data_IF_589268145886
#
_entry.id   IF_589268145886
#
_cell.length_a   1.000
_cell.length_b   1.000
_cell.length_c   1.000
_cell.angle_alpha   90.00
_cell.angle_beta   90.00
_cell.angle_gamma   90.00
#
_symmetry.space_group_name_H-M   'P 1'
#
loop_
_entity.id
_entity.type
_entity.pdbx_description
1 polymer ?
#
# COMPACT_ATOMS: atom_id res chain seq x y z
N UNK A 1 -17.35 30.14 -10.87
CA UNK A 1 -16.82 29.84 -12.13
C UNK A 1 -16.41 28.44 -12.24
N UNK A 2 -17.11 27.71 -13.11
CA UNK A 2 -16.39 26.17 -13.35
C UNK A 2 -15.19 26.04 -13.98
N UNK A 3 -13.94 25.61 -13.21
CA UNK A 3 -12.96 25.81 -14.00
C UNK A 3 -12.97 24.04 -14.51
N UNK A 4 -13.53 24.21 -16.39
CA UNK A 4 -13.02 23.39 -17.07
C UNK A 4 -12.31 22.17 -16.19
N UNK A 5 -12.28 21.03 -15.88
CA UNK A 5 -11.27 20.30 -15.81
C UNK A 5 -11.19 19.25 -16.95
N UNK A 6 -10.02 19.97 -17.77
CA UNK A 6 -9.22 18.91 -18.66
C UNK A 6 -9.23 17.33 -18.01
N UNK A 7 -9.81 16.92 -19.27
CA UNK A 7 -9.51 15.50 -18.77
C UNK A 7 -8.13 15.23 -18.80
N UNK A 8 -7.41 14.19 -17.53
CA UNK A 8 -5.73 13.96 -17.37
C UNK A 8 -5.92 13.36 -18.56
N UNK A 9 -4.40 13.50 -18.60
CA UNK A 9 -3.70 12.81 -20.05
C UNK A 9 -3.68 11.57 -19.94
N UNK A 10 -3.73 10.70 -20.83
CA UNK A 10 -3.33 8.94 -20.43
C UNK A 10 -2.04 8.71 -19.79
N UNK A 11 -2.16 8.15 -19.23
CA UNK A 11 -0.89 7.22 -18.90
C UNK A 11 0.07 7.07 -19.99
N UNK A 12 1.58 7.34 -19.43
CA UNK A 12 2.75 6.65 -20.77
C UNK A 12 2.47 5.71 -20.97
N UNK A 13 3.04 5.17 -21.67
CA UNK A 13 3.54 3.35 -21.74
C UNK A 13 4.20 2.70 -20.77
N UNK A 14 5.42 3.60 -20.43
CA UNK A 14 6.29 2.99 -19.43
C UNK A 14 5.62 3.23 -18.05
N UNK A 15 4.36 3.99 -17.74
CA UNK A 15 3.37 4.31 -16.73
C UNK A 15 2.44 2.87 -16.10
N UNK A 16 2.24 2.28 -17.06
CA UNK A 16 1.15 1.33 -17.73
C UNK A 16 1.98 -0.01 -17.44
N UNK A 17 3.13 0.26 -17.83
CA UNK A 17 3.70 -0.89 -17.83
C UNK A 17 4.05 -1.26 -16.44
N UNK A 18 4.71 0.05 -15.91
CA UNK A 18 4.58 -0.12 -14.00
C UNK A 18 3.92 -0.35 -13.30
N UNK A 19 2.83 -0.06 -13.61
CA UNK A 19 1.30 -0.46 -13.23
C UNK A 19 1.32 -1.43 -13.17
N UNK A 20 1.24 -2.48 -14.24
CA UNK A 20 1.09 -3.86 -14.49
C UNK A 20 1.67 -4.98 -14.17
N UNK A 21 3.42 -4.71 -14.24
CA UNK A 21 4.29 -5.42 -13.67
C UNK A 21 4.53 -5.33 -12.18
N UNK A 22 3.85 -4.16 -11.68
CA UNK A 22 3.63 -3.79 -9.77
C UNK A 22 2.50 -4.84 -9.56
N UNK A 23 1.68 -4.55 -9.90
CA UNK A 23 0.38 -5.14 -9.45
C UNK A 23 0.22 -6.65 -9.62
N UNK A 24 1.19 -7.36 -11.05
CA UNK A 24 0.90 -8.66 -10.91
C UNK A 24 2.06 -8.99 -10.17
N UNK A 25 3.50 -8.45 -9.57
CA UNK A 25 4.26 -8.47 -8.79
C UNK A 25 4.04 -8.84 -7.22
N UNK A 26 2.97 -7.95 -6.84
CA UNK A 26 2.49 -7.78 -5.29
C UNK A 26 1.39 -9.72 -5.50
N UNK A 27 0.42 -9.69 -6.19
CA UNK A 27 -0.49 -10.63 -6.63
C UNK A 27 0.47 -11.49 -6.51
N UNK A 28 1.76 -11.99 -7.32
CA UNK A 28 2.61 -13.20 -6.73
C UNK A 28 3.16 -13.30 -5.81
N UNK A 29 3.82 -12.48 -4.86
CA UNK A 29 4.16 -12.71 -3.87
C UNK A 29 3.07 -12.89 -2.82
N UNK A 30 2.10 -12.20 -2.64
CA UNK A 30 0.99 -12.50 -1.83
C UNK A 30 0.38 -13.77 -1.79
N UNK A 31 0.34 -14.40 -2.89
CA UNK A 31 -0.25 -16.27 -3.90
C UNK A 31 0.72 -16.88 -2.96
N UNK A 32 2.20 -16.77 -3.12
CA UNK A 32 2.95 -17.53 -3.08
C UNK A 32 3.52 -17.26 -1.58
N UNK A 33 3.19 -16.22 -0.98
CA UNK A 33 3.71 -15.56 0.20
C UNK A 33 2.76 -17.11 1.40
N UNK A 34 1.20 -16.75 0.44
CA UNK A 34 0.79 -17.96 0.94
C UNK A 34 1.08 -19.06 1.34
N UNK A 35 1.74 -19.51 0.24
CA UNK A 35 1.97 -21.28 0.27
C UNK A 35 3.15 -21.48 1.35
N UNK A 36 4.04 -20.46 0.54
CA UNK A 36 5.17 -20.42 2.24
C UNK A 36 4.67 -20.36 3.55
N UNK A 37 3.52 -19.76 3.76
CA UNK A 37 3.18 -19.37 5.23
C UNK A 37 2.65 -20.83 5.46
N UNK A 38 1.64 -21.45 4.55
CA UNK A 38 1.15 -23.04 4.66
C UNK A 38 2.39 -24.13 5.27
N UNK A 39 3.39 -23.79 3.98
CA UNK A 39 4.29 -24.90 4.57
C UNK A 39 5.22 -24.64 5.99
N UNK A 40 4.29 -23.35 7.22
CA UNK A 40 5.27 -23.37 8.11
C UNK A 40 6.44 -22.97 7.73
N UNK A 41 7.51 -22.44 6.49
CA UNK A 41 8.13 -21.23 6.05
C UNK A 41 7.92 -19.67 7.12
N UNK A 42 6.80 -19.15 7.02
CA UNK A 42 6.46 -18.11 7.71
C UNK A 42 5.87 -18.29 9.08
N UNK A 43 6.57 -17.06 10.00
CA UNK A 43 6.01 -17.66 11.36
C UNK A 43 5.18 -16.21 11.42
N UNK A 44 4.01 -16.18 12.58
CA UNK A 44 3.23 -14.82 12.96
C UNK A 44 1.94 -14.75 12.14
N UNK A 45 1.51 -13.21 11.95
CA UNK A 45 0.91 -13.25 11.41
C UNK A 45 1.03 -12.92 10.09
N UNK A 46 0.22 -13.24 8.47
CA UNK A 46 0.63 -12.75 7.26
C UNK A 46 -0.93 -12.38 6.83
N UNK A 47 -1.01 -11.41 6.86
CA UNK A 47 -2.14 -10.56 5.95
C UNK A 47 -2.12 -10.01 4.72
N UNK A 48 -2.50 -11.05 3.46
CA UNK A 48 -2.62 -10.55 2.50
C UNK A 48 -3.09 -9.61 1.62
N UNK A 49 -2.24 -9.31 0.98
CA UNK A 49 -3.17 -7.82 0.11
C UNK A 49 -3.61 -8.04 -0.97
N UNK A 50 -4.14 -9.18 -1.27
CA UNK A 50 -5.07 -9.85 -2.57
C UNK A 50 -6.24 -8.57 -2.60
N UNK A 51 -6.28 -8.52 -3.87
CA UNK A 51 -7.99 -7.63 -4.13
C UNK A 51 -7.81 -6.04 -3.65
N UNK A 52 -6.46 -5.80 -3.28
CA UNK A 52 -6.16 -4.12 -2.99
C UNK A 52 -5.02 -3.37 -3.89
N UNK A 53 -4.16 -4.50 -4.37
CA UNK A 53 -2.94 -3.64 -5.48
C UNK A 53 -3.68 -2.49 -6.38
N UNK A 54 -4.88 -2.36 -7.10
CA UNK A 54 -4.72 -1.77 -7.32
C UNK A 54 -4.59 -0.03 -7.04
N UNK A 55 -4.98 0.01 -5.42
CA UNK A 55 -4.06 1.51 -4.43
C UNK A 55 -2.79 1.44 -4.61
N UNK A 56 -1.95 0.42 -3.84
CA UNK A 56 -0.65 0.58 -3.94
C UNK A 56 0.12 1.10 -5.23
N UNK A 57 -0.43 0.20 -6.30
CA UNK A 57 -0.12 0.18 -7.82
C UNK A 57 -0.63 1.70 -7.95
N UNK A 58 -1.45 2.33 -7.99
CA UNK A 58 -1.42 3.63 -8.26
C UNK A 58 -1.21 4.64 -7.49
N UNK A 59 -1.23 4.68 -6.13
CA UNK A 59 -0.51 5.71 -5.51
C UNK A 59 1.38 5.38 -5.97
N UNK A 60 1.89 4.53 -5.94
CA UNK A 60 3.39 4.70 -5.93
C UNK A 60 3.45 5.15 -7.15
N UNK A 61 3.24 4.53 -8.19
CA UNK A 61 3.34 4.97 -10.10
C UNK A 61 2.82 6.57 -10.00
N UNK A 62 2.32 7.37 -9.19
CA UNK A 62 2.36 8.53 -9.36
C UNK A 62 3.17 9.71 -8.57
N UNK A 63 3.70 9.05 -7.37
CA UNK A 63 5.32 9.84 -6.93
C UNK A 63 6.23 9.43 -7.28
N UNK A 64 7.71 10.72 -7.11
CA UNK A 64 8.57 10.71 -7.32
C UNK A 64 9.20 10.08 -6.54
N UNK A 65 11.02 10.02 -6.98
CA UNK A 65 12.07 10.16 -5.49
C UNK A 65 12.19 11.00 -4.75
N UNK A 66 12.58 10.83 -3.71
CA UNK A 66 12.15 12.25 -2.48
C UNK A 66 10.65 12.01 -1.98
N UNK A 67 10.13 11.66 -2.12
CA UNK A 67 8.68 11.42 -1.43
C UNK A 67 8.79 9.93 -0.51
N UNK A 68 7.81 10.11 0.43
CA UNK A 68 8.08 9.25 1.45
C UNK A 68 6.52 8.50 1.75
N UNK A 69 6.53 7.18 2.19
CA UNK A 69 5.39 6.33 2.46
C UNK A 69 5.35 6.01 3.71
N UNK A 70 4.16 5.88 4.37
CA UNK A 70 4.27 5.11 5.85
C UNK A 70 3.01 4.10 5.25
N UNK A 71 2.90 3.06 5.57
CA UNK A 71 2.05 1.86 5.51
C UNK A 71 1.23 1.48 6.72
N UNK A 72 0.96 0.23 6.52
CA UNK A 72 -0.19 -0.42 7.56
C UNK A 72 0.25 -2.02 7.81
N UNK A 73 -0.41 -2.80 8.52
CA UNK A 73 -0.07 -4.01 8.77
C UNK A 73 -0.55 -4.85 7.64
N UNK A 74 -0.81 -4.56 6.63
CA UNK A 74 -0.63 -5.38 5.31
C UNK A 74 -0.18 -4.78 4.31
N UNK A 75 1.27 -4.45 4.61
CA UNK A 75 2.06 -3.55 4.14
C UNK A 75 2.93 -3.88 3.14
N UNK A 76 3.01 -5.54 2.26
CA UNK A 76 3.65 -5.75 1.26
C UNK A 76 3.63 -5.05 0.01
N UNK A 77 1.93 -5.11 0.01
CA UNK A 77 1.89 -3.96 -1.69
C UNK A 77 2.52 -2.72 -1.30
N UNK A 78 2.48 -2.14 -0.49
CA UNK A 78 2.97 -1.25 -0.70
C UNK A 78 4.52 -0.71 -0.62
N UNK A 79 5.01 -1.88 0.20
CA UNK A 79 6.58 -1.98 -0.17
C UNK A 79 6.97 -2.18 -1.36
N UNK A 80 6.73 -3.05 -2.10
CA UNK A 80 6.50 -3.74 -3.83
C UNK A 80 6.32 -2.36 -4.27
N UNK A 81 4.92 -1.90 -4.05
CA UNK A 81 4.76 -0.72 -5.01
C UNK A 81 6.23 0.53 -4.75
N UNK A 82 6.54 0.61 -3.76
CA UNK A 82 7.82 1.80 -3.32
C UNK A 82 8.88 0.87 -3.97
N UNK A 83 9.12 0.23 -4.84
CA UNK A 83 10.90 -0.37 -5.12
C UNK A 83 11.09 -1.38 -4.06
N UNK A 84 10.54 -1.69 -2.92
CA UNK A 84 11.39 -3.07 -2.32
C UNK A 84 11.94 -4.01 -2.96
N UNK A 85 12.97 -4.32 -2.58
CA UNK A 85 14.01 -5.59 -3.24
C UNK A 85 13.01 -6.88 -2.40
N UNK A 86 12.67 -7.85 -3.28
CA UNK A 86 11.52 -8.83 -2.84
C UNK A 86 12.86 -10.03 -2.43
N UNK A 87 13.89 -10.05 -2.53
CA UNK A 87 14.63 -10.91 -2.27
C UNK A 87 14.68 -11.08 -0.60
N UNK A 88 15.12 -9.62 -0.13
CA UNK A 88 14.78 -8.71 0.77
C UNK A 88 13.71 -9.25 1.86
N UNK A 89 12.52 -8.81 1.64
CA UNK A 89 11.18 -8.70 1.85
C UNK A 89 10.91 -10.41 1.90
N UNK A 90 11.19 -11.13 1.04
CA UNK A 90 11.33 -12.88 1.58
C UNK A 90 12.26 -13.38 2.52
N UNK A 91 13.79 -12.60 2.80
CA UNK A 91 13.94 -12.81 3.89
C UNK A 91 13.78 -12.23 4.84
N UNK A 92 13.01 -11.49 5.29
CA UNK A 92 12.74 -10.89 6.46
C UNK A 92 11.26 -11.59 6.85
N UNK A 93 10.42 -12.00 5.89
CA UNK A 93 9.02 -13.10 6.31
C UNK A 93 9.61 -14.36 7.06
N UNK A 94 10.55 -14.93 6.27
CA UNK A 94 11.32 -16.15 6.78
C UNK A 94 12.36 -15.58 7.83
N UNK A 95 12.32 -14.54 8.55
CA UNK A 95 13.36 -14.34 9.65
C UNK A 95 14.91 -14.87 9.07
N UNK A 96 15.42 -14.31 8.45
CA UNK A 96 16.55 -14.22 7.86
C UNK A 96 17.41 -12.95 7.95
N UNK A 97 18.72 -13.11 8.50
CA UNK A 97 19.32 -11.85 8.79
C UNK A 97 19.93 -10.77 7.26
N UNK A 98 19.36 -11.11 6.42
CA UNK A 98 19.27 -10.61 5.25
C UNK A 98 18.35 -9.88 5.13
N UNK A 99 17.33 -9.95 5.77
CA UNK A 99 15.89 -9.19 5.49
C UNK A 99 16.00 -7.81 5.97
N UNK A 100 14.89 -6.92 5.29
CA UNK A 100 15.02 -5.54 5.69
C UNK A 100 15.21 -5.24 7.35
N UNK A 101 14.29 -6.13 8.07
CA UNK A 101 14.53 -5.58 9.17
C UNK A 101 15.78 -6.28 10.13
N UNK A 102 16.54 -7.28 9.33
CA UNK A 102 17.52 -8.38 9.91
C UNK A 102 16.35 -9.33 10.45
N UNK A 103 15.54 -9.73 9.72
CA UNK A 103 14.43 -10.79 10.47
C UNK A 103 13.39 -10.71 11.55
N UNK A 104 13.82 -9.16 12.24
CA UNK A 104 13.10 -9.10 13.73
C UNK A 104 11.77 -8.62 13.48
N UNK A 105 11.43 -7.51 12.23
CA UNK A 105 10.50 -7.19 11.87
C UNK A 105 8.96 -8.42 11.46
N UNK A 106 9.55 -8.81 10.64
CA UNK A 106 8.43 -10.11 10.31
C UNK A 106 7.21 -9.34 9.16
N UNK A 107 6.26 -9.86 8.97
CA UNK A 107 5.36 -9.53 7.39
C UNK A 107 4.69 -8.21 8.03
N UNK A 108 4.50 -7.92 9.46
CA UNK A 108 4.10 -6.32 9.51
C UNK A 108 4.74 -5.10 9.80
N UNK A 109 6.39 -5.35 9.68
CA UNK A 109 7.39 -4.41 9.87
C UNK A 109 8.59 -3.75 9.39
N UNK A 110 8.08 -4.52 7.75
CA UNK A 110 9.12 -4.17 6.97
C UNK A 110 9.20 -2.80 6.69
N UNK A 111 10.33 -2.23 6.64
CA UNK A 111 10.56 -0.46 6.68
C UNK A 111 11.99 -0.41 5.46
N UNK A 112 11.83 0.68 4.91
CA UNK A 112 13.27 1.02 4.29
C UNK A 112 13.78 2.46 4.01
N UNK A 113 13.91 2.85 5.23
CA UNK A 113 13.51 4.46 5.51
C UNK A 113 14.72 4.86 4.31
N UNK A 114 15.97 4.68 4.35
CA UNK A 114 16.85 5.01 3.50
C UNK A 114 16.01 5.63 1.95
N UNK A 115 15.32 3.99 1.18
CA UNK A 115 14.69 4.98 0.40
C UNK A 115 13.22 5.52 0.18
N UNK A 116 12.89 6.01 1.86
CA UNK A 116 11.56 6.69 1.79
C UNK A 116 10.52 5.44 2.45
N UNK A 117 10.57 4.43 2.18
CA UNK A 117 9.35 3.86 2.90
C UNK A 117 9.45 3.64 4.30
N UNK A 118 9.00 4.57 5.47
CA UNK A 118 8.81 4.85 6.64
C UNK A 118 8.39 3.17 7.83
N UNK A 119 8.31 2.64 7.20
CA UNK A 119 8.05 0.88 7.46
C UNK A 119 5.80 1.05 7.94
N UNK A 120 6.10 -0.36 7.51
CA UNK A 120 4.60 -1.14 7.76
C UNK A 120 4.30 -1.10 9.15
N UNK A 121 3.55 -1.42 10.10
CA UNK A 121 2.79 -0.89 11.57
C UNK A 121 2.01 -1.86 11.76
N UNK A 122 1.94 -2.56 12.93
CA UNK A 122 1.11 -3.54 13.23
C UNK A 122 -0.27 -2.44 14.54
N UNK A 123 0.19 -1.43 14.64
CA UNK A 123 -0.65 -0.49 15.23
C UNK A 123 -1.43 -0.06 14.36
N UNK A 124 -2.87 -0.33 14.72
CA UNK A 124 -3.73 0.15 13.82
C UNK A 124 -3.66 1.76 13.88
N UNK A 125 -3.49 2.70 12.85
CA UNK A 125 -4.06 3.79 13.08
C UNK A 125 -2.64 4.59 13.19
N UNK A 126 -1.29 4.16 13.48
CA UNK A 126 -0.14 4.87 14.17
C UNK A 126 0.41 5.30 12.93
N UNK A 127 0.32 4.76 11.25
CA UNK A 127 1.02 5.44 10.64
C UNK A 127 0.92 6.83 10.20
N UNK A 128 -0.55 6.98 10.28
CA UNK A 128 -1.01 8.56 10.33
C UNK A 128 -0.05 9.56 10.86
N UNK A 129 0.31 9.99 12.61
CA UNK A 129 1.18 10.70 13.00
C UNK A 129 2.35 10.70 12.59
N UNK A 130 3.04 9.40 12.17
CA UNK A 130 3.97 9.14 11.90
C UNK A 130 4.50 9.90 10.76
N UNK A 131 3.52 9.77 9.42
CA UNK A 131 3.74 10.62 8.21
C UNK A 131 3.50 11.86 8.52
N UNK A 132 2.68 12.16 9.60
CA UNK A 132 2.43 13.90 9.64
C UNK A 132 3.80 14.45 10.33
N UNK A 133 3.88 13.46 11.00
CA UNK A 133 5.55 13.82 11.33
C UNK A 133 6.60 14.11 10.24
N UNK A 134 6.72 12.94 9.55
CA UNK A 134 7.74 12.88 8.25
C UNK A 134 7.55 14.02 7.11
N UNK A 135 6.25 14.82 6.84
CA UNK A 135 5.91 15.86 6.44
C UNK A 135 6.21 17.09 6.97
N UNK A 136 6.11 17.19 8.33
CA UNK A 136 6.07 18.60 9.30
C UNK A 136 7.74 18.36 8.75
N UNK A 137 8.66 17.31 9.15
CA UNK A 137 10.08 17.22 9.17
C UNK A 137 10.40 17.85 7.78
N UNK A 138 10.13 17.40 6.46
CA UNK A 138 10.27 17.79 5.04
C UNK A 138 10.11 19.21 4.90
N UNK A 139 8.81 19.99 5.57
CA UNK A 139 8.89 21.08 5.39
C UNK A 139 9.56 21.77 5.98
N UNK A 140 10.32 21.82 7.64
CA UNK A 140 11.08 22.30 8.02
C UNK A 140 12.26 22.37 7.25
N UNK A 141 12.58 21.08 6.50
CA UNK A 141 13.76 20.98 5.67
C UNK A 141 13.93 21.45 4.39
N UNK A 142 12.82 22.30 3.94
CA UNK A 142 12.11 23.15 2.64
C UNK A 142 12.26 21.91 1.51
N UNK A 143 11.73 20.90 1.79
CA UNK A 143 11.65 19.86 0.74
C UNK A 143 10.10 20.23 0.05
N UNK A 144 10.28 19.65 -1.03
CA UNK A 144 8.61 19.56 -1.48
C UNK A 144 7.98 18.79 -1.88
N UNK A 145 9.01 17.20 -1.11
CA UNK A 145 8.44 15.98 -1.24
C UNK A 145 7.29 15.66 -0.11
N UNK A 146 6.23 14.78 -0.55
CA UNK A 146 5.36 14.53 -0.43
C UNK A 146 5.03 13.49 0.34
N UNK A 147 4.65 13.63 1.69
CA UNK A 147 4.42 12.00 2.48
C UNK A 147 2.99 11.21 2.41
N UNK A 148 2.90 10.00 2.29
CA UNK A 148 1.47 9.77 1.52
C UNK A 148 1.74 8.32 3.09
N UNK A 149 0.44 8.70 3.59
CA UNK A 149 0.03 7.83 4.81
C UNK A 149 -1.11 7.12 4.10
N UNK A 150 -0.87 5.41 3.72
CA UNK A 150 -2.15 4.38 4.20
C UNK A 150 -2.64 4.21 4.98
N UNK A 151 -3.84 4.38 5.15
CA UNK A 151 -4.15 3.75 6.22
C UNK A 151 -5.50 2.63 5.92
N UNK A 152 -6.52 3.00 7.21
CA UNK A 152 -7.66 1.87 6.85
C UNK A 152 -9.14 2.30 7.26
N UNK A 153 -10.54 1.68 6.83
CA UNK A 153 -11.38 1.90 7.14
C UNK A 153 -11.49 1.89 8.91
N UNK A 154 -11.06 0.78 9.43
CA UNK A 154 -11.47 0.41 10.81
C UNK A 154 -10.09 1.23 11.24
N UNK A 155 -9.16 1.35 10.98
CA UNK A 155 -8.09 2.66 11.54
C UNK A 155 -8.45 3.94 11.53
N UNK A 156 -9.55 4.51 10.84
CA UNK A 156 -10.30 6.32 10.89
C UNK A 156 -10.86 5.88 12.10
N UNK A 157 -11.75 5.23 12.34
CA UNK A 157 -12.06 5.24 14.42
C UNK A 157 -11.29 5.48 14.99
N UNK A 158 -10.06 5.41 14.86
CA UNK A 158 -8.78 5.91 15.69
C UNK A 158 -9.29 7.41 15.97
N UNK A 159 -9.06 8.39 17.27
CA UNK A 159 -9.18 9.41 17.47
C UNK A 159 -7.75 10.23 16.49
N UNK A 160 -6.86 9.37 16.67
CA UNK A 160 -5.55 9.98 16.20
C UNK A 160 -5.36 10.23 14.61
N UNK A 161 -6.55 9.73 13.86
CA UNK A 161 -6.65 9.94 12.52
C UNK A 161 -7.26 11.25 12.11
N UNK A 162 -7.83 11.65 13.04
CA UNK A 162 -8.58 13.29 12.86
C UNK A 162 -7.53 14.32 13.72
N UNK A 163 -7.16 14.08 14.44
CA UNK A 163 -6.08 14.75 15.07
C UNK A 163 -4.62 14.73 14.29
N UNK A 164 -4.07 13.78 13.37
CA UNK A 164 -3.15 14.11 12.98
C UNK A 164 -3.54 14.64 11.37
N UNK A 165 -4.58 14.29 10.84
CA UNK A 165 -5.05 15.27 9.47
C UNK A 165 -5.60 16.25 9.69
N UNK A 166 -6.35 16.75 11.06
CA UNK A 166 -6.27 18.49 11.23
C UNK A 166 -5.12 19.30 11.64
N UNK A 167 -3.70 18.70 12.27
CA UNK A 167 -2.57 19.11 12.32
C UNK A 167 -2.03 18.93 11.16
N UNK A 168 -2.01 18.30 10.04
CA UNK A 168 -1.67 18.57 9.24
C UNK A 168 -2.41 19.82 7.64
N UNK A 169 -3.61 19.91 7.94
CA UNK A 169 -4.12 20.82 7.36
C UNK A 169 -3.82 22.25 8.41
N UNK A 170 -3.58 22.51 9.79
CA UNK A 170 -3.45 24.00 10.18
C UNK A 170 -1.83 24.36 9.75
N UNK A 171 -1.03 23.20 9.95
CA UNK A 171 0.42 23.47 9.16
C UNK A 171 0.48 22.92 7.53
N UNK A 172 -0.48 23.35 6.91
CA UNK A 172 -0.36 22.96 5.65
C UNK A 172 0.88 21.79 4.87
N UNK A 173 0.69 20.97 5.52
CA UNK A 173 2.20 20.25 5.19
C UNK A 173 1.97 19.53 3.91
N UNK A 174 2.90 18.94 3.22
CA UNK A 174 2.64 18.00 1.77
C UNK A 174 2.12 16.65 1.85
N UNK A 175 1.20 16.44 2.63
CA UNK A 175 0.59 15.24 3.34
C UNK A 175 -0.68 14.66 2.31
N UNK A 176 -0.59 13.29 2.11
CA UNK A 176 -1.89 12.69 1.61
C UNK A 176 -1.91 11.12 2.05
N UNK A 177 -3.40 11.59 3.04
CA UNK A 177 -3.45 10.29 3.48
C UNK A 177 -4.82 9.25 2.91
N UNK A 178 -4.20 8.30 2.53
CA UNK A 178 -4.99 6.88 1.63
C UNK A 178 -5.80 5.81 2.29
N UNK A 179 -7.13 6.29 2.66
CA UNK A 179 -7.74 5.14 2.75
C UNK A 179 -8.05 3.89 2.19
N UNK A 180 -7.27 2.59 2.67
CA UNK A 180 -7.87 1.78 2.03
C UNK A 180 -9.46 1.26 2.60
N UNK A 181 -10.15 1.76 1.79
CA UNK A 181 -11.59 0.95 2.16
C UNK A 181 -12.11 -0.17 1.47
N UNK A 182 -11.74 -1.35 2.48
CA UNK A 182 -11.85 -2.77 1.98
C UNK A 182 -13.28 -2.98 2.90
N UNK A 183 -13.64 -2.41 3.65
CA UNK A 183 -15.50 -2.75 4.43
C UNK A 183 -15.33 -3.08 5.46
N UNK A 184 -13.82 -3.69 5.92
CA UNK A 184 -14.37 -4.55 7.04
C UNK A 184 -12.54 -4.28 8.06
N UNK A 185 -13.17 -3.80 8.99
CA UNK A 185 -12.16 -3.98 10.06
C UNK A 185 -12.11 -5.53 11.06
N UNK A 186 -11.39 -6.63 10.39
CA UNK A 186 -11.14 -7.78 10.84
C UNK A 186 -11.79 -8.33 10.17
N UNK A 187 -13.28 -8.59 11.25
CA UNK A 187 -14.91 -9.11 10.83
C UNK A 187 -15.94 -8.66 11.02
N UNK A 188 -15.94 -7.20 11.39
CA UNK A 188 -16.47 -6.10 11.53
C UNK A 188 -16.67 -5.37 10.27
N UNK A 189 -17.91 -4.83 9.70
CA UNK A 189 -18.55 -4.59 8.80
C UNK A 189 -18.35 -3.06 9.14
N UNK A 190 -18.28 -2.37 7.63
CA UNK A 190 -18.53 -0.72 7.91
C UNK A 190 -19.48 -0.09 8.55
N UNK A 191 -20.35 -0.94 8.11
CA UNK A 191 -21.89 -0.45 8.43
C UNK A 191 -22.20 -0.52 9.91
N UNK A 192 -21.34 -1.39 10.58
CA UNK A 192 -21.42 -1.82 12.12
C UNK A 192 -20.59 -1.15 13.07
N UNK A 193 -19.95 -0.30 12.42
CA UNK A 193 -18.55 0.31 13.07
C UNK A 193 -18.82 1.82 13.16
N UNK A 194 -19.67 2.11 11.50
CA UNK A 194 -19.15 3.45 11.06
C UNK A 194 -20.48 4.18 10.74
N UNK A 195 -21.29 5.42 11.19
CA UNK A 195 -22.17 6.11 10.56
C UNK A 195 -22.38 6.58 9.50
N UNK A 196 -21.32 6.98 9.32
CA UNK A 196 -21.47 7.86 7.61
C UNK A 196 -20.12 6.99 6.89
N UNK A 197 -20.32 6.18 6.00
CA UNK A 197 -19.35 5.05 5.29
C UNK A 197 -19.00 5.66 4.43
N UNK A 198 -19.15 6.85 3.73
CA UNK A 198 -18.18 7.44 2.98
C UNK A 198 -17.28 8.65 3.83
N UNK A 199 -16.15 8.16 4.05
CA UNK A 199 -15.27 8.08 4.76
C UNK A 199 -14.40 9.43 4.25
N UNK A 200 -13.95 9.90 3.36
CA UNK A 200 -13.50 10.74 2.87
C UNK A 200 -14.51 12.02 3.14
N UNK A 201 -15.98 11.99 3.37
CA UNK A 201 -16.20 13.03 4.10
C UNK A 201 -15.58 13.98 5.50
N UNK A 202 -15.15 12.70 6.35
CA UNK A 202 -14.58 13.51 7.23
C UNK A 202 -13.21 14.25 7.71
N UNK A 203 -12.39 14.29 6.18
CA UNK A 203 -11.75 15.25 5.46
C UNK A 203 -12.06 16.75 5.49
N UNK A 204 -13.40 16.68 4.43
CA UNK A 204 -14.96 18.32 3.96
C UNK A 204 -14.74 18.36 5.75
N UNK A 205 -15.16 17.24 6.50
CA UNK A 205 -15.89 17.80 7.75
C UNK A 205 -14.67 19.07 8.17
N UNK A 206 -13.78 18.94 8.58
CA UNK A 206 -12.60 19.70 9.21
C UNK A 206 -11.54 20.43 7.89
N UNK A 207 -12.49 20.88 6.97
CA UNK A 207 -11.70 21.41 5.76
C UNK A 207 -10.50 20.84 4.88
N UNK A 208 -10.05 19.95 4.88
CA UNK A 208 -9.35 19.32 4.15
C UNK A 208 -9.71 18.65 2.42
N UNK A 209 -9.42 19.12 1.48
CA UNK A 209 -9.54 18.39 0.59
C UNK A 209 -9.32 17.14 0.43
N UNK A 210 -11.01 16.42 -0.35
CA UNK A 210 -11.34 15.02 0.32
C UNK A 210 -11.76 14.76 -1.38
N UNK A 211 -11.26 13.46 -1.72
CA UNK A 211 -12.16 12.52 -2.59
C UNK A 211 -12.21 11.08 -2.48
N UNK A 212 -13.33 10.54 -2.96
CA UNK A 212 -13.23 8.90 -3.27
C UNK A 212 -13.48 8.37 -4.83
N UNK A 213 -12.39 7.17 -4.72
CA UNK A 213 -11.66 6.57 -5.88
C UNK A 213 -12.62 5.42 -6.18
N UNK A 214 -12.76 4.71 -7.34
CA UNK A 214 -12.76 3.06 -7.42
C UNK A 214 -11.16 2.45 -6.76
N UNK A 215 -10.78 1.93 -5.74
CA UNK A 215 -9.82 1.18 -5.56
C UNK A 215 -9.12 0.22 -6.40
N UNK A 216 -10.19 -0.54 -7.17
CA UNK A 216 -10.11 -1.67 -7.93
C UNK A 216 -9.37 -1.13 -9.27
N UNK A 217 -9.45 0.26 -9.58
CA UNK A 217 -9.21 0.75 -10.63
C UNK A 217 -7.54 1.90 -10.73
N UNK A 218 -6.59 0.97 -10.75
CA UNK A 218 -5.06 1.70 -10.70
C UNK A 218 -4.92 2.77 -11.73
N UNK A 219 -5.31 3.00 -12.20
CA UNK A 219 -5.30 4.10 -13.41
C UNK A 219 -6.21 5.56 -13.05
N UNK A 220 -7.85 5.21 -12.89
CA UNK A 220 -8.00 5.89 -11.90
C UNK A 220 -7.49 6.71 -10.25
N UNK A 221 -6.90 6.09 -9.41
CA UNK A 221 -5.72 5.73 -8.49
C UNK A 221 -4.74 6.60 -9.03
N UNK A 222 -3.89 6.71 -9.89
CA UNK A 222 -2.66 6.87 -10.26
C UNK A 222 -3.26 8.16 -10.50
N UNK A 223 -4.30 8.96 -11.49
CA UNK A 223 -4.31 9.92 -12.05
C UNK A 223 -4.71 11.03 -10.62
N UNK A 224 -6.11 10.49 -9.92
CA UNK A 224 -6.19 10.89 -8.28
C UNK A 224 -4.82 11.75 -7.61
N UNK A 225 -3.99 10.79 -7.48
CA UNK A 225 -2.98 10.55 -6.52
C UNK A 225 -1.73 11.69 -7.51
N UNK A 226 -1.98 11.71 -8.67
CA UNK A 226 -1.18 12.69 -9.17
C UNK A 226 -1.78 14.37 -9.03
N UNK A 227 -3.00 14.51 -9.10
CA UNK A 227 -3.47 15.70 -8.63
C UNK A 227 -3.26 16.04 -7.08
N UNK A 228 -3.70 15.35 -5.96
CA UNK A 228 -3.58 15.45 -4.80
C UNK A 228 -2.05 15.40 -4.23
N UNK A 229 -0.94 14.49 -5.05
CA UNK A 229 0.54 15.48 -5.54
C UNK A 229 0.49 16.63 -5.74
N UNK A 230 -0.20 17.14 -6.89
CA UNK A 230 0.11 18.75 -7.25
C UNK A 230 -0.28 19.49 -6.53
N UNK A 231 -1.74 19.00 -6.14
CA UNK A 231 -2.18 20.13 -4.76
C UNK A 231 -1.11 20.31 -3.86
N UNK A 232 -0.36 19.26 -3.14
CA UNK A 232 0.35 19.66 -1.99
C UNK A 232 1.34 20.09 -2.51
N UNK A 233 2.27 20.05 -3.46
CA UNK A 233 3.48 20.43 -4.27
C UNK A 233 2.87 21.92 -4.19
N UNK A 234 1.82 22.62 -4.65
CA UNK A 234 1.41 24.13 -4.33
C UNK A 234 0.90 24.29 -3.31
N UNK A 235 1.18 23.96 -2.27
CA UNK A 235 1.12 24.75 -0.81
C UNK A 235 -0.53 24.67 -0.45
N UNK A 236 -1.22 23.88 -0.89
CA UNK A 236 -2.67 23.66 -0.64
C UNK A 236 -3.10 22.70 0.13
N UNK A 237 -2.71 22.47 1.31
CA UNK A 237 -2.20 21.72 2.35
C UNK A 237 -2.39 20.37 2.20
N UNK A 238 -3.00 19.40 2.78
CA UNK A 238 -3.37 17.79 2.67
C UNK A 238 -4.38 17.76 2.00
N UNK A 239 -4.46 16.46 1.46
CA UNK A 239 -5.24 15.74 0.59
C UNK A 239 -5.42 14.21 1.65
N UNK A 240 -7.22 14.16 1.68
CA UNK A 240 -8.06 12.95 1.56
C UNK A 240 -8.29 11.73 0.54
N UNK A 241 -7.60 10.80 0.70
CA UNK A 241 -8.34 10.18 -0.55
C UNK A 241 -8.91 8.78 0.05
N UNK A 242 -10.14 8.77 0.06
CA UNK A 242 -10.72 7.02 0.02
C UNK A 242 -11.16 6.28 -1.02
N UNK A 243 -9.95 5.35 -1.38
CA UNK A 243 -10.17 3.96 -2.47
C UNK A 243 -11.22 2.91 -1.97
N UNK A 244 -12.13 2.69 -2.15
CA UNK A 244 -13.07 2.28 -2.03
C UNK A 244 -12.83 0.44 -2.85
N UNK A 245 -12.84 -0.55 -2.30
CA UNK A 245 -11.77 -1.97 -2.42
C UNK A 245 -12.70 -2.81 -1.51
N UNK A 246 -12.07 -4.03 -2.10
CA UNK A 246 -12.35 -5.32 -0.89
C UNK A 246 -11.42 -6.60 -1.11
N UNK A 247 -11.38 -7.14 0.33
CA UNK A 247 -9.81 -8.20 0.34
C UNK A 247 -10.98 -9.54 -0.19
N UNK A 248 -9.79 -10.16 -1.11
CA UNK A 248 -10.01 -11.26 -1.62
C UNK A 248 -10.50 -12.63 -0.94
N UNK A 249 -9.70 -12.37 0.13
CA UNK A 249 -9.48 -13.43 1.20
C UNK A 249 -9.87 -12.78 3.14
N UNK A 250 -10.38 -13.42 4.29
CA UNK A 250 -10.24 -12.92 5.13
C UNK A 250 -9.26 -12.18 5.53
N UNK A 251 -9.26 -11.62 6.99
CA UNK A 251 -8.33 -10.62 7.56
C UNK A 251 -6.78 -11.36 7.45
N UNK A 252 -6.31 -12.39 7.71
CA UNK A 252 -5.33 -12.74 7.57
C UNK A 252 -5.45 -14.24 6.64
N UNK A 253 -4.05 -15.28 6.79
CA UNK A 253 -4.36 -16.03 6.11
C UNK A 253 -5.06 -17.50 7.23
N UNK A 254 -4.96 -17.55 8.32
CA UNK A 254 -5.83 -18.38 8.79
C UNK A 254 -7.17 -18.38 9.26
N UNK A 255 -7.75 -16.58 8.66
CA UNK A 255 -9.00 -16.08 8.44
C UNK A 255 -9.93 -16.80 7.28
N UNK A 256 -10.88 -18.16 7.55
CA UNK A 256 -11.84 -18.37 6.30
C UNK A 256 -12.72 -17.52 5.80
N UNK A 257 -12.40 -15.84 6.29
CA UNK A 257 -13.90 -15.13 5.51
C UNK A 257 -15.31 -15.06 5.58
N UNK A 258 -15.44 -16.47 6.57
CA UNK A 258 -17.10 -16.80 6.28
C UNK A 258 -18.43 -15.76 6.26
N UNK A 259 -17.66 -14.32 7.33
CA UNK A 259 -18.39 -13.16 7.57
C UNK A 259 -18.73 -12.01 5.94
N UNK A 260 -17.76 -12.67 4.92
CA UNK A 260 -17.54 -11.88 3.86
C UNK A 260 -18.72 -12.76 2.79
N UNK A 261 -19.78 -11.88 2.71
CA UNK A 261 -21.19 -12.12 1.46
C UNK A 261 -19.99 -12.80 0.39
N UNK A 262 -20.84 -13.92 -0.59
CA UNK A 262 -20.10 -14.24 -1.84
C UNK A 262 -20.06 -13.45 -2.79
N UNK A 263 -21.87 -13.00 -2.54
CA UNK A 263 -21.51 -12.14 -4.24
C UNK A 263 -21.05 -10.91 -3.81
N UNK A 264 -20.85 -10.29 -3.17
CA UNK A 264 -20.14 -8.89 -2.71
C UNK A 264 -18.51 -9.30 -3.20
N UNK A 265 -18.12 -10.56 -2.81
CA UNK A 265 -16.84 -11.19 -2.98
C UNK A 265 -16.76 -11.53 -4.28
N UNK A 266 -17.97 -12.03 -5.21
CA UNK A 266 -17.91 -12.28 -6.45
C UNK A 266 -17.40 -11.20 -7.43
N UNK A 267 -18.66 -9.83 -7.04
CA UNK A 267 -18.54 -8.78 -7.78
C UNK A 267 -17.06 -7.76 -7.66
N UNK A 268 -16.54 -7.97 -6.50
CA UNK A 268 -14.80 -7.29 -6.24
C UNK A 268 -13.65 -8.52 -7.34
N UNK A 269 -14.09 -9.54 -7.31
CA UNK A 269 -13.42 -10.31 -8.08
C UNK A 269 -13.86 -10.24 -9.60
N UNK A 270 -14.93 -10.32 -10.16
CA UNK A 270 -14.78 -9.83 -11.26
C UNK A 270 -14.64 -8.12 -11.82
N UNK A 271 -13.97 -7.35 -11.21
CA UNK A 271 -13.06 -6.06 -11.33
C UNK A 271 -11.91 -6.07 -10.50
N UNK A 272 -11.26 -7.52 -10.93
CA UNK A 272 -9.47 -8.09 -10.09
C UNK A 272 -8.96 -6.40 -10.21
N UNK A 273 -7.92 -5.58 -9.55
CA UNK A 273 -7.35 -4.79 -9.94
C UNK A 273 -5.79 -5.28 -10.98
N UNK A 274 -5.90 -6.65 -10.67
CA UNK A 274 -4.65 -6.63 -11.44
C UNK A 274 -4.88 -6.98 -13.05
N UNK A 275 -6.47 -7.45 -12.92
CA UNK A 275 -6.83 -7.83 -14.58
C UNK A 275 -7.36 -6.15 -15.18
N UNK A 276 -7.46 -5.57 -14.76
CA UNK A 276 -7.65 -4.55 -14.99
C UNK A 276 -6.70 -3.65 -15.40
N UNK A 277 -5.14 -3.76 -14.33
CA UNK A 277 -3.95 -3.02 -15.01
C UNK A 277 -3.56 -3.49 -16.46
N UNK A 278 -3.90 -5.49 -16.36
CA UNK A 278 -3.38 -5.59 -18.09
C UNK A 278 -4.23 -5.22 -18.58
N UNK A 279 -5.52 -4.93 -18.32
CA UNK A 279 -6.53 -4.56 -19.94
C UNK A 279 -6.08 -3.21 -20.23
N UNK A 280 -5.55 -2.31 -18.96
CA UNK A 280 -5.13 -0.98 -19.19
C UNK A 280 -4.20 -1.01 -20.29
N UNK A 281 -3.10 -1.58 -19.45
CA UNK A 281 -1.91 -1.73 -19.88
C UNK A 281 -1.74 -2.27 -21.99
N UNK A 282 -2.61 -3.19 -22.16
CA UNK A 282 -2.97 -4.10 -23.05
C UNK A 282 -3.62 -2.78 -24.15
N UNK A 283 -4.47 -2.15 -23.85
CA UNK A 283 -5.49 -1.75 -24.18
C UNK A 283 -5.01 -0.10 -25.29
N UNK A 284 -3.91 0.38 -24.15
CA UNK A 284 -3.48 1.84 -24.17
C UNK A 284 -2.23 1.67 -24.90
N UNK A 285 -1.11 0.79 -24.91
CA UNK A 285 -0.23 0.45 -25.58
C UNK A 285 0.29 -0.57 -26.87
N UNK A 286 -1.06 -1.14 -27.41
CA UNK A 286 -0.70 -2.36 -28.22
C UNK A 286 0.00 -3.43 -27.95
N UNK A 287 0.76 -3.96 -26.68
CA UNK A 287 1.42 -4.96 -26.10
C UNK A 287 0.77 -5.97 -26.50
N UNK A 288 1.55 -7.04 -27.12
CA UNK A 288 1.38 -8.33 -27.46
C UNK A 288 1.02 -9.29 -26.02
N UNK A 289 -0.04 -10.28 -25.85
CA UNK A 289 -0.10 -11.35 -25.05
C UNK A 289 0.92 -11.87 -24.81
N UNK A 290 1.91 -12.20 -25.85
CA UNK A 290 3.30 -12.78 -25.91
C UNK A 290 4.31 -12.18 -24.60
N UNK A 291 4.66 -10.87 -24.80
CA UNK A 291 4.70 -9.28 -23.93
C UNK A 291 4.42 -9.97 -22.78
N UNK A 292 3.14 -10.11 -22.36
CA UNK A 292 2.48 -9.47 -21.25
C UNK A 292 3.30 -11.07 -20.28
N UNK A 293 2.91 -12.30 -21.28
CA UNK A 293 3.64 -13.60 -20.84
C UNK A 293 5.14 -13.55 -20.43
N UNK A 294 5.64 -12.95 -21.35
CA UNK A 294 7.17 -12.82 -20.72
C UNK A 294 7.06 -12.40 -19.40
N UNK A 295 6.83 -10.67 -19.52
CA UNK A 295 6.50 -10.16 -17.84
C UNK A 295 6.32 -10.71 -16.80
N UNK A 296 4.97 -11.63 -17.04
CA UNK A 296 4.76 -12.76 -15.79
C UNK A 296 5.78 -14.01 -15.45
N UNK A 297 6.01 -14.80 -16.25
CA UNK A 297 6.69 -15.26 -16.40
C UNK A 297 8.25 -14.57 -15.70
N UNK A 298 8.96 -13.63 -15.95
CA UNK A 298 9.80 -12.93 -15.52
C UNK A 298 9.58 -12.35 -13.44
N UNK A 299 8.51 -12.12 -13.69
CA UNK A 299 7.72 -12.17 -12.08
C UNK A 299 7.77 -13.48 -11.41
N UNK A 300 7.52 -14.31 -12.02
CA UNK A 300 7.49 -15.79 -11.08
C UNK A 300 8.75 -16.02 -10.71
N UNK A 301 9.38 -15.71 -11.93
CA UNK A 301 11.14 -16.18 -11.37
C UNK A 301 11.80 -15.33 -10.50
N UNK A 302 11.52 -14.00 -10.84
CA UNK A 302 12.30 -13.07 -9.69
C UNK A 302 11.38 -13.64 -8.20
N UNK A 303 10.30 -13.98 -7.87
CA UNK A 303 9.76 -14.73 -6.53
C UNK A 303 10.11 -15.83 -6.36
N UNK A 304 10.83 -16.69 -7.07
CA UNK A 304 11.39 -18.02 -6.88
C UNK A 304 12.74 -17.73 -7.01
N UNK A 305 13.70 -17.03 -6.99
CA UNK A 305 14.76 -16.69 -6.84
C UNK A 305 15.17 -15.81 -5.92
N UNK A 306 14.30 -15.56 -5.31
CA UNK A 306 14.32 -14.64 -3.74
C UNK A 306 13.72 -15.89 -2.72
N UNK A 307 13.36 -16.64 -2.90
CA UNK A 307 12.72 -17.64 -2.19
C UNK A 307 13.98 -18.84 -1.67
N UNK A 308 14.66 -19.10 -3.07
CA UNK A 308 16.37 -20.06 -2.85
C UNK A 308 16.67 -18.80 -1.87
N UNK A 309 17.01 -17.47 -2.58
CA UNK A 309 18.32 -16.58 -1.81
C UNK A 309 17.43 -16.83 -0.04
N UNK A 310 16.90 -16.35 0.30
CA UNK A 310 16.35 -16.60 1.52
C UNK A 310 16.26 -17.64 2.54
N UNK A 311 15.84 -19.07 1.75
CA UNK A 311 16.23 -20.21 2.45
C UNK A 311 17.38 -20.64 3.05
N UNK A 312 18.57 -19.98 1.83
CA UNK A 312 19.94 -20.06 1.87
C UNK A 312 20.60 -19.14 3.06
N UNK A 313 19.64 -18.02 3.23
CA UNK A 313 20.42 -17.24 4.19
C UNK A 313 20.55 -17.47 5.66
N UNK A 314 21.22 -16.86 6.08
CA UNK A 314 21.54 -17.29 7.74
C UNK A 314 20.36 -17.00 8.53
N UNK A 315 20.17 -17.43 9.70
CA UNK A 315 19.69 -17.41 11.01
C UNK A 315 20.20 -16.08 11.63
N UNK A 316 19.04 -15.70 12.42
CA UNK A 316 19.33 -14.48 13.39
C UNK A 316 19.99 -15.72 14.19
N UNK A 317 20.84 -14.95 15.00
CA UNK A 317 21.53 -15.60 15.83
C UNK A 317 21.37 -15.07 16.83
N UNK A 318 21.33 -16.26 18.55
CA UNK A 318 20.92 -15.26 20.09
C UNK A 318 21.68 -14.34 20.15
N UNK A 319 22.82 -13.93 19.78
CA UNK A 319 24.04 -13.12 20.23
C UNK A 319 24.07 -11.85 18.90
N UNK A 320 23.85 -12.28 18.25
CA UNK A 320 22.71 -11.01 16.71
C UNK A 320 22.05 -10.34 17.88
N UNK A 321 20.68 -10.84 18.43
CA UNK A 321 20.04 -10.39 18.72
C UNK A 321 20.17 -9.45 20.31
N UNK A 322 20.57 -10.01 20.94
CA UNK A 322 21.10 -9.95 22.25
C UNK A 322 22.33 -8.11 22.30
N UNK A 323 23.01 -8.01 21.12
CA UNK A 323 24.01 -7.15 20.88
C UNK A 323 23.07 -6.25 20.27
N UNK A 324 22.17 -6.26 19.62
CA UNK A 324 20.74 -5.47 18.94
C UNK A 324 20.10 -4.72 20.20
N UNK A 325 19.72 -5.79 21.10
CA UNK A 325 18.99 -5.06 22.05
C UNK A 325 19.94 -4.20 23.06
N UNK A 326 21.03 -4.76 23.26
CA UNK A 326 21.53 -4.04 24.34
C UNK A 326 22.06 -2.11 23.52
N UNK A 327 22.31 -2.70 22.33
CA UNK A 327 22.39 -0.94 21.78
C UNK A 327 21.21 0.12 21.75
N UNK A 328 19.90 -0.61 22.15
CA UNK A 328 18.85 0.36 22.29
C UNK A 328 18.65 0.66 23.75
#
# INVERSE_FOLDING_TARGET
>A
MSATQTAPNAPSREVLEKIFRTATKIRVFETEGIKLYRQGLIRGYFHPYLGQEGIATGVCAALKEGDFIASTHRGHGHCIAWGADVKKMVAELLQKETGYCKGYGGSMHIADVAAGNLGANGIVGAGTPLGVGAALANQIKGSDAVTVTFSTDGASNNGTFLESLNLAAIWNLNFVLVIENNQYAVSTKIEESTRETDLYKRGTAIGVESHQVDGNDPIAVYHLMQQAAATCRAGKGPVLIEAVTYRHMGHHVNDPGKYMPEEKLAYYKARDPVDRARAAFKDMTNVTDAEIAAIEAEIAAEFEAAVVFSVNSPEVSVEAFAAFAEGY
#
